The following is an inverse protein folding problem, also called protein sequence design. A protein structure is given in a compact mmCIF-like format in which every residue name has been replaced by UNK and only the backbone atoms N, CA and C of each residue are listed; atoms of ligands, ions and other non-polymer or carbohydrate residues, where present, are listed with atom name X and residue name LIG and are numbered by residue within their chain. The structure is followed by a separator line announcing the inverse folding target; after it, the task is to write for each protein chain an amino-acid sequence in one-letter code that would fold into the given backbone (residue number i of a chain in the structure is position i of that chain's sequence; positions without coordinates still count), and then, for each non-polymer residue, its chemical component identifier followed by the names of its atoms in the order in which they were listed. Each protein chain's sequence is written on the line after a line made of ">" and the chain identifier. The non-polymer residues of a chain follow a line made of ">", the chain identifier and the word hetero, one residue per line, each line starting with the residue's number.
data_IF_865783532598
#
_entry.id   IF_865783532598
#
_cell.length_a   1.000
_cell.length_b   1.000
_cell.length_c   1.000
_cell.angle_alpha   90.00
_cell.angle_beta   90.00
_cell.angle_gamma   90.00
#
_symmetry.space_group_name_H-M   'P 1'
#
loop_
_entity.id
_entity.type
_entity.pdbx_description
1 polymer ?
#
# COMPACT_ATOMS: atom_id res chain seq x y z
N UNK A 1 -13.46 -44.74 13.15
CA UNK A 1 -13.72 -43.76 13.66
C UNK A 1 -12.74 -42.68 13.97
N UNK A 2 -11.53 -42.79 14.61
CA UNK A 2 -10.37 -41.93 14.70
C UNK A 2 -9.76 -41.73 13.30
N UNK A 3 -9.31 -42.57 12.39
CA UNK A 3 -8.88 -42.40 11.24
C UNK A 3 -9.81 -41.43 10.47
N UNK A 4 -11.01 -41.60 10.55
CA UNK A 4 -11.75 -40.83 9.92
C UNK A 4 -11.75 -39.13 10.70
N UNK A 5 -12.38 -38.95 12.02
CA UNK A 5 -11.83 -37.86 12.49
C UNK A 5 -10.60 -36.86 12.33
N UNK A 6 -9.58 -37.74 11.98
CA UNK A 6 -8.11 -37.33 11.45
C UNK A 6 -8.10 -36.79 10.31
N UNK A 7 -9.16 -37.37 9.26
CA UNK A 7 -9.29 -37.06 7.99
C UNK A 7 -9.82 -35.42 7.53
N UNK A 8 -10.96 -35.67 8.10
CA UNK A 8 -11.66 -34.51 8.28
C UNK A 8 -10.78 -33.27 8.89
N UNK A 9 -10.12 -33.53 9.56
CA UNK A 9 -9.50 -31.93 10.34
C UNK A 9 -8.35 -31.61 9.55
N UNK A 10 -7.19 -32.67 8.71
CA UNK A 10 -6.72 -32.06 7.74
C UNK A 10 -7.15 -31.24 6.55
N UNK A 11 -8.21 -32.04 5.99
CA UNK A 11 -9.00 -31.61 5.13
C UNK A 11 -9.55 -29.70 5.06
N UNK A 12 -10.34 -29.71 6.87
CA UNK A 12 -10.41 -28.61 6.90
C UNK A 12 -8.78 -27.61 7.09
N UNK A 13 -8.00 -28.01 7.58
CA UNK A 13 -7.23 -27.11 7.75
C UNK A 13 -6.18 -26.91 6.34
N UNK A 14 -6.37 -28.21 5.61
CA UNK A 14 -6.24 -27.28 3.96
C UNK A 14 -7.39 -26.22 3.01
N UNK A 15 -8.43 -26.19 3.28
CA UNK A 15 -9.27 -25.76 3.60
C UNK A 15 -9.04 -24.10 3.19
N UNK A 16 -9.19 -23.77 4.94
CA UNK A 16 -8.14 -22.76 5.16
C UNK A 16 -7.17 -21.61 5.09
N UNK A 17 -5.84 -22.60 4.38
CA UNK A 17 -5.03 -22.65 3.98
C UNK A 17 -5.50 -21.83 2.55
N UNK A 18 -6.03 -22.71 1.64
CA UNK A 18 -6.63 -22.05 0.17
C UNK A 18 -7.37 -20.86 0.19
N UNK A 19 -7.76 -20.24 1.32
CA UNK A 19 -8.48 -18.41 1.66
C UNK A 19 -7.72 -18.10 1.69
N UNK A 20 -6.27 -18.22 1.75
CA UNK A 20 -5.07 -16.74 1.53
C UNK A 20 -5.15 -16.11 0.37
N UNK A 21 -5.55 -14.80 0.52
CA UNK A 21 -5.77 -14.40 -0.85
C UNK A 21 -4.26 -13.87 -1.65
N UNK A 22 -4.10 -14.17 -2.67
CA UNK A 22 -3.12 -13.69 -3.23
C UNK A 22 -3.27 -12.40 -3.90
N UNK A 23 -3.14 -11.16 -3.35
CA UNK A 23 -2.76 -9.82 -4.29
C UNK A 23 -2.16 -9.96 -4.89
N UNK A 24 -2.28 -9.49 -6.30
CA UNK A 24 -1.01 -9.22 -6.75
C UNK A 24 0.48 -7.87 -6.18
N UNK A 25 1.48 -7.92 -6.86
CA UNK A 25 2.96 -7.45 -5.77
C UNK A 25 2.14 -5.97 -5.97
N UNK A 26 1.93 -4.71 -5.56
CA UNK A 26 1.76 -3.28 -5.81
C UNK A 26 3.39 -3.44 -6.72
N UNK A 27 2.88 -1.82 -7.93
CA UNK A 27 4.41 -1.16 -8.59
C UNK A 27 5.24 -1.08 -7.78
N UNK A 28 6.31 -0.57 -8.23
CA UNK A 28 7.61 -0.34 -7.58
C UNK A 28 6.96 1.30 -7.16
N UNK A 29 6.58 2.35 -8.22
CA UNK A 29 6.03 3.26 -7.46
C UNK A 29 5.47 3.53 -6.99
N UNK A 30 4.31 2.55 -6.19
CA UNK A 30 3.76 3.01 -5.36
C UNK A 30 4.51 2.38 -3.45
N UNK A 31 5.68 1.77 -3.68
CA UNK A 31 6.79 1.59 -3.07
C UNK A 31 7.99 2.58 -2.91
N UNK A 32 8.02 3.40 -3.76
CA UNK A 32 8.92 4.79 -3.25
C UNK A 32 8.03 5.84 -2.12
N UNK A 33 9.12 5.95 -1.49
CA UNK A 33 8.85 6.97 -0.29
C UNK A 33 8.73 7.86 -0.77
N UNK A 34 8.09 8.92 0.28
CA UNK A 34 7.35 10.14 -0.41
C UNK A 34 8.84 11.18 -0.23
N UNK A 35 8.51 12.25 -1.27
CA UNK A 35 9.92 13.23 -1.28
C UNK A 35 9.95 14.20 0.26
N UNK A 36 11.18 14.83 0.01
CA UNK A 36 11.18 15.38 0.98
C UNK A 36 11.15 16.98 1.31
N UNK A 37 10.04 16.97 1.81
CA UNK A 37 9.63 18.54 2.75
C UNK A 37 10.46 19.48 2.74
N UNK A 38 10.79 21.11 2.15
CA UNK A 38 11.53 21.89 2.58
C UNK A 38 10.92 22.54 3.34
N UNK A 39 12.19 23.48 4.12
CA UNK A 39 11.28 24.40 5.16
C UNK A 39 12.13 25.84 4.87
N UNK A 40 11.27 26.92 4.93
CA UNK A 40 12.22 28.09 4.59
C UNK A 40 13.54 28.50 5.77
N UNK A 41 13.58 27.67 6.71
CA UNK A 41 14.47 27.97 8.13
C UNK A 41 14.53 29.40 8.58
N UNK A 42 13.41 29.98 8.39
CA UNK A 42 12.89 31.79 8.71
C UNK A 42 13.76 32.80 7.99
N UNK A 43 14.21 31.98 6.82
CA UNK A 43 13.90 33.27 5.94
C UNK A 43 12.81 32.77 4.34
N UNK A 44 11.96 34.38 4.46
CA UNK A 44 11.18 33.97 3.84
C UNK A 44 11.39 34.00 2.47
N UNK A 45 12.47 35.11 1.68
CA UNK A 45 12.32 34.73 0.35
C UNK A 45 13.04 33.28 -0.06
N UNK A 46 13.53 32.54 0.46
CA UNK A 46 13.32 31.11 0.44
C UNK A 46 11.99 30.39 -0.06
N UNK A 47 10.88 31.13 0.57
CA UNK A 47 9.51 30.61 0.22
C UNK A 47 9.27 30.66 -1.59
N UNK A 48 9.37 31.11 -2.25
CA UNK A 48 9.67 31.23 -3.51
C UNK A 48 10.12 29.85 -4.52
N UNK A 49 11.22 28.96 -3.64
CA UNK A 49 11.36 27.92 -4.06
C UNK A 49 11.07 26.97 -3.28
N UNK A 50 10.53 27.14 -2.36
CA UNK A 50 9.90 26.13 -0.90
C UNK A 50 8.40 25.82 -1.37
N UNK A 51 7.61 26.68 -1.76
CA UNK A 51 6.17 26.15 -2.01
C UNK A 51 5.89 25.63 -2.93
N UNK A 52 6.46 26.08 -4.01
CA UNK A 52 6.59 25.06 -5.51
C UNK A 52 6.74 23.56 -5.29
N UNK A 53 7.91 23.32 -4.78
CA UNK A 53 8.91 22.15 -4.26
C UNK A 53 7.64 21.19 -3.33
N UNK A 54 7.14 22.20 -2.19
CA UNK A 54 6.41 21.37 -1.71
C UNK A 54 4.73 20.71 -1.69
N UNK A 55 4.22 21.87 -2.50
CA UNK A 55 3.41 21.39 -3.36
C UNK A 55 3.45 19.94 -4.40
N UNK A 56 4.47 19.78 -5.02
CA UNK A 56 4.43 18.79 -6.01
C UNK A 56 4.62 18.00 -5.25
N UNK A 57 5.86 17.84 -4.40
CA UNK A 57 5.41 16.44 -3.30
C UNK A 57 4.33 15.78 -2.76
N UNK A 58 3.39 17.30 -2.41
CA UNK A 58 2.34 17.06 -1.51
C UNK A 58 1.36 16.11 -2.82
N UNK A 59 1.00 16.66 -4.04
CA UNK A 59 0.21 16.25 -5.27
C UNK A 59 0.92 15.35 -5.26
N UNK A 60 1.95 14.87 -5.45
CA UNK A 60 2.87 12.78 -5.67
C UNK A 60 2.30 11.92 -4.44
N UNK A 61 2.41 12.70 -3.44
CA UNK A 61 1.93 11.76 -2.43
C UNK A 61 0.06 11.32 -2.71
N UNK A 62 -0.62 12.53 -2.88
CA UNK A 62 -1.73 12.27 -3.16
C UNK A 62 -2.08 11.30 -4.22
N UNK A 63 -1.55 11.37 -5.05
CA UNK A 63 -1.53 10.88 -6.08
C UNK A 63 -1.35 9.20 -5.67
N UNK A 64 -0.70 9.08 -5.11
CA UNK A 64 0.01 7.23 -4.59
C UNK A 64 -0.97 6.73 -3.74
N UNK A 65 -1.49 7.57 -2.75
CA UNK A 65 -2.63 7.51 -2.49
C UNK A 65 -3.71 7.16 -2.95
N UNK A 66 -4.17 7.38 -3.72
CA UNK A 66 -5.49 7.59 -4.33
C UNK A 66 -4.55 5.90 -5.47
N UNK A 67 -3.80 5.38 -5.53
CA UNK A 67 -3.36 4.51 -6.57
C UNK A 67 -3.32 3.35 -5.51
N UNK A 68 -2.92 3.42 -4.31
CA UNK A 68 -2.80 2.58 -3.45
C UNK A 68 -4.16 2.21 -3.20
N UNK A 69 -5.25 2.90 -2.91
CA UNK A 69 -6.68 2.91 -3.18
C UNK A 69 -7.42 2.01 -3.92
N UNK A 70 -6.88 2.20 -5.54
CA UNK A 70 -6.87 1.34 -6.25
C UNK A 70 -6.75 -0.14 -6.36
N UNK A 71 -5.43 0.19 -5.91
CA UNK A 71 -4.90 -1.47 -5.64
C UNK A 71 -5.31 -2.22 -4.90
N UNK A 72 -5.95 -1.63 -3.46
CA UNK A 72 -6.29 -2.42 -2.44
C UNK A 72 -7.85 -2.52 -2.91
N UNK A 73 -8.82 -1.97 -3.80
CA UNK A 73 -9.97 -2.31 -4.27
C UNK A 73 -9.38 -3.28 -5.15
N UNK A 74 -8.82 -3.77 -6.22
CA UNK A 74 -8.82 -4.19 -6.74
C UNK A 74 -7.84 -5.80 -6.20
N UNK A 75 -7.50 -5.92 -5.45
CA UNK A 75 -6.97 -7.16 -4.39
C UNK A 75 -8.34 -7.64 -3.51
N UNK A 76 -8.81 -6.65 -2.81
CA UNK A 76 -10.13 -7.26 -2.18
C UNK A 76 -11.09 -7.68 -3.03
N UNK A 77 -11.38 -7.65 -4.24
CA UNK A 77 -12.33 -8.37 -4.73
C UNK A 77 -11.72 -9.72 -5.79
N UNK A 78 -10.79 -9.74 -5.33
CA UNK A 78 -9.77 -11.46 -5.76
C UNK A 78 -10.64 -12.48 -5.33
#
# INVERSE_FOLDING_TARGET
>A
MKKLILLVAVLTLTACAQEVRKCPPPSNDLLTPSGELWTTDGDPERAAAVIPHNGEVLMADRDRVSRWQKWWEGCKTL
#
